data_IF_600103105316
#
_entry.id   IF_600103105316
#
_cell.length_a   1.000
_cell.length_b   1.000
_cell.length_c   1.000
_cell.angle_alpha   90.00
_cell.angle_beta   90.00
_cell.angle_gamma   90.00
#
_symmetry.space_group_name_H-M   'P 1'
#
loop_
_entity.id
_entity.type
_entity.pdbx_description
1 polymer ?
#
# COMPACT_ATOMS: atom_id res chain seq x y z
N UNK A 1 -13.99 17.56 9.33
CA UNK A 1 -12.71 17.11 9.72
C UNK A 1 -12.01 18.30 10.45
N UNK A 2 -12.00 17.51 11.92
CA UNK A 2 -11.32 18.17 12.53
C UNK A 2 -9.72 18.29 12.25
N UNK A 3 -8.66 19.30 12.25
CA UNK A 3 -7.70 19.00 12.17
C UNK A 3 -6.68 18.09 11.99
N UNK A 4 -6.45 16.71 11.81
CA UNK A 4 -6.04 15.64 12.13
C UNK A 4 -4.62 16.24 12.35
N UNK A 5 -3.99 16.40 13.55
CA UNK A 5 -2.65 17.04 13.96
C UNK A 5 -2.26 15.47 13.82
N UNK A 6 -1.29 15.17 13.06
CA UNK A 6 -0.27 13.95 12.76
C UNK A 6 0.22 13.64 13.56
N UNK A 7 0.90 14.61 14.14
CA UNK A 7 2.25 14.65 15.14
C UNK A 7 1.68 14.15 16.11
N UNK A 8 0.27 14.68 16.51
CA UNK A 8 -0.82 14.68 17.61
C UNK A 8 -1.02 12.83 17.66
N UNK A 9 -1.76 12.40 16.60
CA UNK A 9 -1.90 11.24 16.43
C UNK A 9 -0.54 10.10 16.59
N UNK A 10 0.54 10.53 16.03
CA UNK A 10 1.52 9.32 16.13
C UNK A 10 2.24 9.47 17.22
N UNK A 11 1.85 10.57 18.17
CA UNK A 11 2.67 10.66 19.70
C UNK A 11 1.92 10.04 20.72
N UNK A 12 0.15 10.22 20.68
CA UNK A 12 -0.52 9.28 21.92
C UNK A 12 -0.87 7.88 21.33
N UNK A 13 -0.59 7.63 20.17
CA UNK A 13 -0.33 6.01 20.12
C UNK A 13 1.24 5.43 20.29
N UNK A 14 1.75 6.22 20.28
CA UNK A 14 2.36 5.17 20.35
C UNK A 14 3.40 4.73 21.78
N UNK A 15 2.24 4.60 23.01
CA UNK A 15 2.47 4.09 23.77
C UNK A 15 2.23 2.58 24.13
N UNK A 16 1.25 1.99 23.05
CA UNK A 16 0.79 0.63 23.00
C UNK A 16 1.52 0.17 21.83
N UNK A 17 3.00 -0.78 21.86
CA UNK A 17 3.30 -1.91 21.12
C UNK A 17 2.55 -3.10 21.60
N UNK A 18 1.55 -3.34 21.23
CA UNK A 18 1.37 -4.90 21.18
C UNK A 18 1.72 -5.14 19.65
N UNK A 19 2.89 -6.23 19.22
CA UNK A 19 3.17 -6.93 18.42
C UNK A 19 2.26 -7.06 17.68
N UNK A 20 2.21 -6.67 16.47
CA UNK A 20 1.36 -7.15 15.28
C UNK A 20 1.59 -8.73 15.02
N UNK A 21 0.31 -9.56 15.38
CA UNK A 21 0.69 -10.91 15.59
C UNK A 21 -0.28 -11.71 14.18
N UNK A 22 0.37 -11.95 12.61
CA UNK A 22 -0.40 -12.10 11.77
C UNK A 22 -0.31 -13.57 11.57
N UNK A 23 -0.90 -14.19 12.35
CA UNK A 23 -1.57 -15.43 12.43
C UNK A 23 -3.11 -14.55 13.22
N UNK A 24 -3.03 -14.03 14.38
CA UNK A 24 -3.79 -13.92 14.87
C UNK A 24 -4.86 -12.93 13.60
N UNK A 25 -4.56 -12.15 12.59
CA UNK A 25 -4.71 -11.31 11.75
C UNK A 25 -5.47 -11.84 10.90
N UNK A 26 -4.72 -13.42 9.96
CA UNK A 26 -5.13 -14.45 9.09
C UNK A 26 -6.25 -15.13 9.51
N UNK A 27 -6.19 -15.48 11.01
CA UNK A 27 -7.36 -15.86 11.41
C UNK A 27 -8.91 -15.38 11.39
N UNK A 28 -8.49 -13.92 11.78
CA UNK A 28 -9.53 -13.32 11.51
C UNK A 28 -10.14 -13.26 10.00
N UNK A 29 -9.41 -13.10 8.75
CA UNK A 29 -9.87 -12.90 7.36
C UNK A 29 -10.06 -14.95 6.58
N UNK A 30 -9.68 -15.54 7.67
CA UNK A 30 -9.81 -17.15 7.41
C UNK A 30 -9.88 -17.84 8.07
N UNK A 31 -10.75 -18.53 8.98
CA UNK A 31 -10.28 -19.12 10.14
C UNK A 31 -9.63 -20.84 10.12
N UNK A 32 -10.09 -20.65 8.74
CA UNK A 32 -9.49 -22.23 8.14
C UNK A 32 -8.15 -22.21 6.61
N UNK A 33 -6.86 -21.77 7.42
CA UNK A 33 -6.29 -21.45 5.85
C UNK A 33 -5.99 -22.62 5.01
N UNK A 34 -5.72 -22.11 4.07
CA UNK A 34 -6.18 -23.23 2.88
C UNK A 34 -4.90 -23.88 2.72
N UNK A 35 -4.62 -25.04 3.07
CA UNK A 35 -3.38 -25.81 2.82
C UNK A 35 -2.97 -25.87 1.58
N UNK A 36 -3.53 -25.62 0.14
CA UNK A 36 -3.12 -25.75 -0.97
C UNK A 36 -2.02 -24.06 -1.46
N UNK A 37 -2.53 -23.38 -0.37
CA UNK A 37 -1.44 -21.91 -0.99
C UNK A 37 -0.19 -22.10 -0.41
N UNK A 38 -0.03 -22.98 0.65
CA UNK A 38 1.40 -23.23 1.28
C UNK A 38 2.68 -22.92 -0.01
N UNK A 39 2.26 -24.13 -0.92
CA UNK A 39 3.17 -24.46 -1.94
C UNK A 39 3.31 -23.42 -3.36
N UNK A 40 2.34 -22.41 -3.30
CA UNK A 40 2.35 -21.03 -4.09
C UNK A 40 3.32 -20.03 -3.34
N UNK A 41 2.77 -19.76 -2.25
CA UNK A 41 3.77 -19.18 -0.98
C UNK A 41 5.13 -19.27 -1.01
N UNK A 42 5.90 -20.52 -1.36
CA UNK A 42 6.93 -21.17 -0.83
C UNK A 42 7.49 -21.06 -2.13
N UNK A 43 7.12 -20.58 -3.09
CA UNK A 43 7.79 -20.28 -4.54
C UNK A 43 8.79 -19.04 -4.54
N UNK A 44 9.81 -18.90 -5.00
CA UNK A 44 11.10 -17.78 -5.00
C UNK A 44 10.66 -16.99 -5.53
N UNK A 45 9.51 -16.61 -6.45
CA UNK A 45 8.40 -15.39 -7.02
C UNK A 45 7.89 -14.81 -6.07
N UNK A 46 7.31 -15.38 -4.85
CA UNK A 46 6.50 -15.06 -4.25
C UNK A 46 7.04 -14.34 -2.72
N UNK A 47 8.10 -15.51 -2.69
CA UNK A 47 8.98 -15.24 -1.27
C UNK A 47 9.85 -13.70 -1.55
N UNK A 48 10.36 -13.17 -2.92
CA UNK A 48 10.93 -12.22 -3.17
C UNK A 48 9.81 -11.43 -2.48
N UNK A 49 8.56 -11.01 -2.37
CA UNK A 49 7.40 -10.37 -1.83
C UNK A 49 7.72 -9.75 -0.66
N UNK A 50 8.54 -10.77 0.31
CA UNK A 50 8.69 -10.35 2.05
C UNK A 50 9.66 -9.09 2.34
N UNK A 51 10.48 -9.18 1.25
CA UNK A 51 11.72 -8.25 1.73
C UNK A 51 11.52 -6.92 0.74
N UNK A 52 9.73 -6.50 0.46
CA UNK A 52 9.30 -5.57 -0.41
C UNK A 52 7.79 -5.06 0.78
N UNK A 53 7.93 -3.88 1.07
CA UNK A 53 7.26 -3.59 2.37
C UNK A 53 5.92 -3.04 1.29
N UNK A 54 4.63 -2.65 1.65
CA UNK A 54 3.56 -2.63 1.88
C UNK A 54 3.49 -0.68 1.71
N UNK A 55 3.99 -0.12 2.62
CA UNK A 55 3.84 1.32 2.78
C UNK A 55 4.86 2.16 1.97
N UNK A 56 5.17 1.72 0.82
CA UNK A 56 5.58 2.46 -0.25
C UNK A 56 6.83 3.33 0.47
N UNK A 57 8.00 2.34 1.00
CA UNK A 57 9.32 3.15 1.77
C UNK A 57 8.95 4.00 2.93
N UNK A 58 8.02 4.62 3.53
CA UNK A 58 7.59 4.70 4.51
C UNK A 58 8.49 4.15 6.04
N UNK A 59 8.78 2.82 6.08
CA UNK A 59 9.59 2.39 6.62
C UNK A 59 10.70 2.71 6.79
N UNK A 60 11.39 3.55 5.66
CA UNK A 60 13.27 3.80 6.02
C UNK A 60 13.29 5.50 6.15
N UNK A 61 12.15 5.85 7.02
CA UNK A 61 12.12 7.73 6.79
C UNK A 61 11.89 7.62 8.37
N UNK A 62 12.99 8.84 9.12
CA UNK A 62 12.14 9.33 10.35
C UNK A 62 10.83 10.19 10.47
N UNK A 63 10.27 10.27 9.32
CA UNK A 63 8.83 11.01 8.90
C UNK A 63 7.83 10.11 9.52
N UNK A 64 7.60 9.25 9.40
CA UNK A 64 6.91 8.02 9.83
C UNK A 64 7.21 6.83 10.65
N UNK A 65 6.74 6.93 11.83
CA UNK A 65 6.66 6.12 13.17
C UNK A 65 5.81 4.38 13.04
N UNK A 66 6.43 3.69 12.05
CA UNK A 66 5.22 2.74 11.37
C UNK A 66 5.75 1.49 12.72
N UNK A 67 4.75 0.77 13.23
CA UNK A 67 4.60 0.21 14.48
C UNK A 67 5.52 -1.04 14.15
N UNK A 68 5.13 -1.72 12.48
CA UNK A 68 5.36 -2.81 12.49
C UNK A 68 5.80 -2.87 11.22
N UNK A 69 6.99 -3.48 10.08
CA UNK A 69 6.95 -3.81 8.67
C UNK A 69 5.96 -4.90 8.39
N UNK A 70 5.13 -4.29 7.09
CA UNK A 70 3.89 -5.76 6.55
C UNK A 70 4.53 -5.92 5.42
N UNK A 71 4.85 -6.81 4.88
CA UNK A 71 5.49 -6.72 3.69
C UNK A 71 4.33 -7.01 2.60
N UNK A 72 4.56 -7.36 0.93
CA UNK A 72 3.73 -7.41 -0.02
C UNK A 72 3.41 -8.82 0.12
N UNK A 73 4.48 -9.99 0.60
CA UNK A 73 3.86 -11.13 0.94
C UNK A 73 2.70 -11.07 1.51
N UNK A 74 2.52 -10.44 2.77
CA UNK A 74 1.92 -10.36 3.96
C UNK A 74 0.44 -10.12 3.55
N UNK A 75 0.38 -9.22 2.47
CA UNK A 75 -0.40 -8.80 1.99
C UNK A 75 -1.08 -9.49 0.35
N UNK A 76 -0.25 -10.25 -0.08
CA UNK A 76 -1.12 -10.93 -1.07
C UNK A 76 -1.41 -12.31 -0.68
N UNK A 77 -0.82 -13.05 0.29
CA UNK A 77 -1.44 -14.08 0.93
C UNK A 77 -3.10 -13.37 2.01
N UNK A 78 -2.66 -12.09 2.77
CA UNK A 78 -3.66 -12.02 2.81
C UNK A 78 -5.22 -11.27 1.96
N UNK A 79 -4.88 -11.15 0.81
CA UNK A 79 -5.88 -10.98 -0.17
C UNK A 79 -5.90 -12.49 -0.80
N UNK A 80 -5.49 -13.24 -0.91
CA UNK A 80 -5.83 -14.90 -1.06
C UNK A 80 -7.00 -15.45 0.07
N UNK A 81 -6.65 -15.30 1.18
CA UNK A 81 -7.55 -15.72 2.13
C UNK A 81 -8.81 -14.66 2.22
N UNK A 82 -8.86 -13.53 2.13
CA UNK A 82 -10.39 -12.90 1.56
C UNK A 82 -10.89 -13.42 0.46
N UNK A 83 -10.50 -14.08 -0.95
CA UNK A 83 -11.02 -14.08 -1.78
C UNK A 83 -11.43 -15.94 -1.22
N UNK A 84 -10.50 -16.35 -0.92
CA UNK A 84 -10.89 -18.08 -0.49
C UNK A 84 -12.11 -18.05 0.48
N UNK A 85 -12.15 -17.09 1.45
CA UNK A 85 -13.13 -17.08 2.59
C UNK A 85 -14.41 -17.14 1.80
N UNK A 86 -14.69 -15.95 1.01
CA UNK A 86 -16.02 -15.51 0.35
C UNK A 86 -16.68 -16.75 -0.57
N UNK A 87 -15.30 -16.74 -1.87
CA UNK A 87 -15.65 -17.13 -2.91
C UNK A 87 -15.45 -18.81 -2.96
N UNK A 88 -14.37 -19.11 -2.28
CA UNK A 88 -14.42 -20.78 -1.95
C UNK A 88 -13.97 -21.55 -3.33
N UNK A 89 -12.93 -20.68 -4.52
CA UNK A 89 -12.54 -20.59 -5.69
C UNK A 89 -11.11 -20.63 -5.72
N UNK A 90 -10.36 -21.82 -6.11
CA UNK A 90 -8.76 -22.02 -5.92
C UNK A 90 -8.27 -21.06 -6.83
N UNK A 91 -8.96 -20.68 -8.01
CA UNK A 91 -8.56 -20.47 -9.14
C UNK A 91 -8.22 -18.69 -9.34
N UNK A 92 -9.34 -18.28 -8.36
CA UNK A 92 -9.77 -17.00 -8.31
C UNK A 92 -8.74 -16.40 -7.05
N UNK A 93 -8.13 -17.23 -5.61
CA UNK A 93 -7.80 -17.35 -5.05
C UNK A 93 -5.87 -17.16 -5.11
N UNK A 94 -5.48 -18.25 -5.85
CA UNK A 94 -4.21 -17.67 -6.64
C UNK A 94 -4.07 -16.64 -7.29
N UNK A 95 -4.73 -16.38 -8.40
CA UNK A 95 -5.00 -14.97 -8.89
C UNK A 95 -4.77 -13.71 -8.07
N UNK A 96 -5.49 -13.98 -6.77
CA UNK A 96 -5.38 -12.81 -5.97
C UNK A 96 -3.88 -12.96 -5.28
N UNK A 97 -3.51 -14.00 -4.94
CA UNK A 97 -2.07 -14.69 -4.27
C UNK A 97 -0.84 -13.68 -5.40
N UNK A 98 -1.06 -13.88 -6.70
CA UNK A 98 -0.05 -13.18 -7.46
C UNK A 98 -0.39 -12.47 -7.95
N UNK A 99 -1.04 -11.51 -7.37
CA UNK A 99 -1.02 -9.94 -8.15
C UNK A 99 -0.02 -9.45 -8.04
N UNK A 100 0.51 -9.01 -6.96
CA UNK A 100 1.96 -8.41 -7.17
C UNK A 100 3.20 -8.74 -7.15
N UNK A 101 3.40 -9.73 -7.93
CA UNK A 101 4.74 -10.65 -8.11
C UNK A 101 5.41 -9.72 -8.45
N UNK A 102 5.10 -8.70 -9.80
CA UNK A 102 5.64 -8.00 -10.23
C UNK A 102 6.06 -6.74 -9.63
N UNK A 103 5.54 -6.71 -8.27
CA UNK A 103 5.97 -5.16 -7.78
C UNK A 103 7.35 -4.84 -6.75
N UNK A 104 7.52 -3.85 -7.82
CA UNK A 104 9.42 -3.52 -7.13
C UNK A 104 9.41 -3.26 -5.84
N UNK A 105 10.97 -2.83 -5.15
CA UNK A 105 10.92 -2.32 -3.64
C UNK A 105 10.69 -0.90 -4.06
N UNK A 106 10.10 -0.76 -2.92
CA UNK A 106 9.58 0.56 -2.35
C UNK A 106 8.03 0.95 -3.15
N UNK A 107 7.55 -0.54 -3.71
CA UNK A 107 6.40 -0.37 -4.27
C UNK A 107 5.82 1.07 -5.33
N UNK A 108 4.99 1.72 -5.13
CA UNK A 108 4.66 2.72 -6.23
C UNK A 108 5.59 3.88 -6.11
N UNK A 109 6.58 4.20 -5.43
CA UNK A 109 7.65 4.49 -6.23
C UNK A 109 8.68 4.66 -6.74
N UNK A 110 7.84 3.36 -7.88
CA UNK A 110 8.32 3.06 -9.55
C UNK A 110 7.57 3.86 -10.25
N UNK A 111 6.02 3.92 -9.72
CA UNK A 111 5.55 4.54 -10.67
C UNK A 111 5.62 6.33 -10.76
N UNK A 112 5.92 6.75 -9.90
CA UNK A 112 6.47 8.24 -9.45
C UNK A 112 7.54 7.99 -10.28
N UNK A 113 8.73 7.13 -10.45
CA UNK A 113 9.85 7.29 -11.09
C UNK A 113 9.44 7.84 -12.77
N UNK A 114 8.65 6.53 -13.18
CA UNK A 114 7.60 6.69 -14.54
C UNK A 114 7.02 8.01 -14.69
N UNK A 115 6.65 9.02 -13.61
CA UNK A 115 5.83 10.05 -13.99
C UNK A 115 4.29 9.53 -13.42
N UNK A 116 3.53 8.66 -13.29
CA UNK A 116 2.57 7.77 -12.71
C UNK A 116 1.70 7.88 -11.98
N UNK A 117 2.34 8.88 -11.00
CA UNK A 117 1.72 8.96 -9.63
C UNK A 117 0.25 9.04 -9.61
N UNK A 118 -0.76 9.16 -10.76
CA UNK A 118 -2.05 9.45 -10.91
C UNK A 118 -2.81 7.90 -11.36
N UNK A 119 -2.50 6.65 -12.09
CA UNK A 119 -2.86 5.97 -12.45
C UNK A 119 -2.28 4.54 -11.45
N UNK A 120 -0.90 4.82 -11.25
CA UNK A 120 -0.33 3.19 -10.56
C UNK A 120 -0.75 2.11 -11.08
N UNK A 121 -0.40 2.12 -12.98
CA UNK A 121 -0.75 0.89 -13.21
C UNK A 121 0.50 0.15 -13.48
N UNK A 122 1.73 0.38 -13.69
CA UNK A 122 3.06 0.41 -14.15
C UNK A 122 3.25 -1.22 -13.61
N UNK A 123 2.58 -1.98 -13.08
CA UNK A 123 3.00 -3.52 -12.77
C UNK A 123 2.22 -4.30 -13.64
N UNK A 124 1.10 -4.26 -14.01
CA UNK A 124 0.05 -5.01 -15.09
C UNK A 124 0.33 -6.20 -15.95
N UNK A 125 1.18 -5.44 -17.16
CA UNK A 125 1.88 -6.01 -18.04
C UNK A 125 3.41 -7.30 -17.44
N UNK A 126 4.02 -6.33 -16.73
CA UNK A 126 5.20 -7.09 -15.72
C UNK A 126 4.73 -8.31 -15.24
N UNK A 127 3.69 -8.54 -14.43
CA UNK A 127 2.85 -9.29 -13.54
C UNK A 127 2.76 -10.89 -14.50
N UNK A 128 1.97 -10.30 -15.85
CA UNK A 128 1.74 -11.13 -17.00
C UNK A 128 2.49 -12.12 -17.63
N UNK A 129 3.92 -11.45 -18.06
CA UNK A 129 5.23 -12.29 -18.38
C UNK A 129 5.53 -12.51 -17.17
N UNK A 130 5.91 -12.41 -16.05
CA UNK A 130 6.42 -13.20 -14.53
C UNK A 130 5.74 -14.35 -14.68
N UNK A 131 4.43 -14.32 -14.28
CA UNK A 131 3.77 -15.71 -13.96
C UNK A 131 3.91 -16.37 -15.60
N UNK A 132 3.39 -16.05 -16.61
CA UNK A 132 3.65 -17.23 -17.92
C UNK A 132 5.07 -17.08 -17.98
N UNK A 133 6.60 -16.69 -17.54
CA UNK A 133 7.73 -17.05 -17.69
C UNK A 133 8.30 -18.19 -16.56
N UNK A 134 7.64 -18.12 -15.21
CA UNK A 134 8.23 -19.00 -14.39
C UNK A 134 7.99 -20.45 -13.88
N UNK A 135 8.42 -21.46 -14.36
CA UNK A 135 8.73 -22.42 -14.87
C UNK A 135 7.55 -23.35 -13.46
N UNK A 136 8.52 -23.08 -12.30
CA UNK A 136 8.23 -23.61 -11.25
C UNK A 136 6.63 -23.42 -10.89
N UNK A 137 6.26 -22.15 -11.12
CA UNK A 137 4.91 -22.05 -10.83
C UNK A 137 3.84 -22.81 -12.22
N UNK A 138 4.39 -22.40 -13.28
CA UNK A 138 3.55 -23.07 -14.38
C UNK A 138 3.47 -24.39 -13.93
N UNK A 139 4.41 -24.73 -14.00
CA UNK A 139 4.02 -26.59 -13.43
C UNK A 139 3.30 -27.11 -12.05
N UNK A 140 3.66 -25.89 -11.27
CA UNK A 140 2.75 -26.34 -10.29
C UNK A 140 1.04 -26.27 -10.70
N UNK A 141 0.88 -25.39 -11.57
CA UNK A 141 -0.57 -24.24 -11.78
C UNK A 141 -0.78 -25.92 -12.78
N UNK A 142 -0.20 -26.31 -13.03
CA UNK A 142 -0.77 -27.41 -14.71
C UNK A 142 -1.15 -28.65 -13.28
N UNK A 143 -0.24 -29.04 -12.28
CA UNK A 143 -0.54 -30.03 -11.42
C UNK A 143 -1.93 -29.70 -10.52
N UNK A 144 -2.40 -28.89 -10.37
CA UNK A 144 -3.50 -28.39 -9.78
C UNK A 144 -4.68 -28.14 -10.70
N UNK A 145 -4.71 -28.47 -12.10
CA UNK A 145 -5.15 -28.44 -12.87
C UNK A 145 -5.61 -26.75 -13.21
N UNK A 146 -5.21 -25.92 -13.60
CA UNK A 146 -5.05 -24.77 -13.36
C UNK A 146 -4.54 -23.84 -14.32
N UNK A 147 -5.28 -23.64 -15.35
CA UNK A 147 -4.59 -22.61 -16.96
C UNK A 147 -3.93 -21.33 -16.24
N UNK A 148 -2.30 -21.09 -16.36
CA UNK A 148 -1.73 -19.92 -15.94
C UNK A 148 -2.81 -18.60 -16.44
N UNK A 149 -2.88 -18.78 -17.62
CA UNK A 149 -3.72 -17.84 -18.56
C UNK A 149 -4.74 -17.00 -17.68
N UNK A 150 -5.86 -17.65 -17.01
CA UNK A 150 -6.58 -17.43 -15.38
C UNK A 150 -6.25 -16.90 -14.19
N UNK A 151 -4.79 -16.46 -14.02
CA UNK A 151 -4.33 -16.22 -12.82
C UNK A 151 -3.10 -15.23 -13.10
N UNK A 152 -2.92 -14.96 -14.73
CA UNK A 152 -2.11 -13.85 -14.90
C UNK A 152 -2.82 -11.92 -14.51
N UNK A 153 -4.58 -12.29 -14.23
CA UNK A 153 -4.87 -10.70 -14.14
C UNK A 153 -6.23 -10.98 -13.37
N UNK A 154 -6.10 -10.45 -11.84
CA UNK A 154 -6.86 -11.14 -11.21
C UNK A 154 -8.22 -10.15 -11.33
N UNK A 155 -7.90 -8.91 -12.32
CA UNK A 155 -8.69 -8.06 -11.85
C UNK A 155 -10.42 -8.25 -12.84
N UNK A 156 -10.36 -9.78 -13.92
CA UNK A 156 -11.13 -10.27 -14.12
C UNK A 156 -12.36 -11.11 -12.88
N UNK A 157 -12.08 -10.64 -11.84
CA UNK A 157 -12.65 -11.80 -10.71
C UNK A 157 -12.98 -10.31 -9.61
N UNK A 158 -14.52 -10.03 -10.11
CA UNK A 158 -14.62 -9.20 -8.89
C UNK A 158 -14.64 -8.46 -7.59
N UNK A 159 -14.54 -10.34 -7.34
CA UNK A 159 -14.40 -10.04 -5.84
C UNK A 159 -13.16 -9.74 -5.25
N UNK A 160 -12.12 -10.39 -6.46
CA UNK A 160 -10.17 -10.00 -6.25
C UNK A 160 -9.84 -8.27 -6.00
N UNK A 161 -10.60 -8.17 -7.47
CA UNK A 161 -10.33 -6.66 -7.33
C UNK A 161 -11.38 -6.04 -8.38
N UNK A 162 -11.90 -4.80 -8.34
CA UNK A 162 -13.08 -3.86 -9.20
C UNK A 162 -12.49 -2.42 -9.41
N UNK A 163 -13.70 -1.28 -9.85
CA UNK A 163 -13.28 -0.10 -9.81
C UNK A 163 -13.09 0.51 -8.37
N UNK A 164 -12.95 1.71 -8.13
CA UNK A 164 -12.99 2.42 -7.55
C UNK A 164 -14.21 3.43 -7.72
N UNK A 165 -15.40 3.30 -6.70
CA UNK A 165 -15.04 3.27 -5.23
C UNK A 165 -15.55 1.84 -4.69
N UNK A 166 -15.82 0.78 -5.66
CA UNK A 166 -16.37 -0.51 -4.92
C UNK A 166 -15.39 -1.06 -4.02
N UNK A 167 -16.17 -2.09 -3.20
CA UNK A 167 -15.07 -2.85 -2.09
C UNK A 167 -14.76 -4.20 -3.09
N UNK A 168 -13.09 -4.45 -3.12
CA UNK A 168 -12.65 -5.89 -3.06
C UNK A 168 -11.60 -6.02 -2.32
N UNK A 169 -11.25 -7.07 -2.45
CA UNK A 169 -10.50 -7.93 -1.52
C UNK A 169 -9.04 -7.40 -1.20
N UNK A 170 -8.50 -6.80 -2.29
CA UNK A 170 -7.08 -5.88 -2.30
C UNK A 170 -7.38 -4.92 -1.45
N UNK A 171 -8.56 -4.24 -1.77
CA UNK A 171 -8.96 -2.72 -1.03
C UNK A 171 -9.30 -2.99 0.14
N UNK A 172 -9.99 -3.65 0.95
CA UNK A 172 -10.47 -4.35 2.09
C UNK A 172 -8.91 -4.84 2.78
N UNK A 173 -8.24 -5.56 2.21
CA UNK A 173 -7.13 -6.23 3.21
C UNK A 173 -5.74 -5.10 3.41
N UNK A 174 -5.44 -4.19 2.08
CA UNK A 174 -3.93 -2.77 2.86
C UNK A 174 -4.70 -2.01 3.51
N UNK A 175 -6.01 -2.27 3.72
CA UNK A 175 -6.65 -0.72 4.71
C UNK A 175 -6.46 -1.20 5.72
N UNK A 176 -6.19 -2.37 6.65
CA UNK A 176 -6.11 -3.04 8.09
C UNK A 176 -4.72 -2.90 8.67
N UNK A 177 -3.91 -3.52 8.27
CA UNK A 177 -2.68 -3.10 8.31
C UNK A 177 -2.41 -1.78 7.93
N UNK A 178 -2.75 -1.32 7.09
CA UNK A 178 -2.16 0.56 6.58
C UNK A 178 -2.21 1.44 8.23
N UNK A 179 -3.51 0.84 8.60
CA UNK A 179 -4.06 1.91 10.07
C UNK A 179 -3.83 1.08 11.21
N UNK A 180 -3.71 -0.40 11.09
CA UNK A 180 -2.56 -0.47 12.06
C UNK A 180 -1.21 -0.20 12.44
N UNK A 181 -0.32 -0.69 11.25
CA UNK A 181 1.08 0.52 11.43
C UNK A 181 1.27 1.32 11.11
N UNK A 182 0.31 2.55 10.58
CA UNK A 182 0.59 3.95 10.33
C UNK A 182 0.26 4.46 11.52
N UNK A 183 -1.10 4.60 12.19
CA UNK A 183 -1.66 5.54 12.94
C UNK A 183 -1.73 4.86 13.67
N UNK A 184 -2.11 3.87 13.72
CA UNK A 184 -3.32 3.00 15.03
C UNK A 184 -4.75 2.93 15.01
N UNK A 185 -5.61 3.24 14.01
CA UNK A 185 -6.84 3.57 14.16
C UNK A 185 -7.24 2.62 13.94
N UNK A 186 -7.00 1.10 13.77
CA UNK A 186 -7.55 -0.22 13.99
C UNK A 186 -7.04 -0.80 14.93
N UNK A 187 -7.96 -1.48 15.15
CA UNK A 187 -8.12 -2.46 16.47
C UNK A 187 -7.81 -3.91 16.04
N UNK A 188 -7.55 -5.42 16.70
CA UNK A 188 -8.18 -6.46 16.00
C UNK A 188 -9.31 -6.80 16.23
N UNK A 189 -10.45 -6.13 17.32
CA UNK A 189 -11.73 -6.17 17.45
C UNK A 189 -12.28 -5.34 16.55
N UNK A 190 -11.83 -4.70 16.06
CA UNK A 190 -12.56 -3.93 14.80
C UNK A 190 -12.64 -4.61 13.91
N UNK A 191 -11.36 -5.11 13.50
CA UNK A 191 -11.52 -5.53 11.78
C UNK A 191 -12.07 -6.69 12.10
N UNK A 192 -12.18 -7.58 13.13
CA UNK A 192 -12.97 -8.95 13.57
C UNK A 192 -14.34 -8.52 12.95
N UNK A 193 -15.15 -7.23 14.02
CA UNK A 193 -16.40 -6.95 14.20
C UNK A 193 -17.07 -6.11 12.54
N UNK A 194 -15.75 -5.54 11.39
CA UNK A 194 -16.05 -4.72 10.24
C UNK A 194 -15.88 -6.03 8.86
N UNK A 195 -15.13 -7.21 9.22
CA UNK A 195 -14.51 -8.44 8.75
C UNK A 195 -15.20 -9.26 8.44
N UNK A 196 -16.56 -9.91 10.04
CA UNK A 196 -17.97 -10.66 9.84
C UNK A 196 -19.03 -10.38 9.59
N UNK A 197 -19.08 -8.72 9.35
CA UNK A 197 -20.31 -8.11 8.80
C UNK A 197 -20.06 -8.13 7.59
N UNK A 198 -19.11 -8.55 6.64
CA UNK A 198 -18.87 -8.70 4.94
C UNK A 198 -19.82 -9.74 4.62
N UNK A 199 -20.62 -9.27 3.47
CA UNK A 199 -21.14 -10.35 2.55
C UNK A 199 -20.81 -10.06 1.13
N UNK A 200 -21.59 -10.71 -0.02
CA UNK A 200 -21.13 -10.76 -0.98
C UNK A 200 -22.74 -10.32 -1.20
N UNK A 201 -22.48 -8.88 -2.13
CA UNK A 201 -23.91 -8.19 -2.69
C UNK A 201 -23.77 -8.22 -4.27
N UNK A 202 -25.06 -7.98 -4.98
CA UNK A 202 -25.11 -7.30 -6.22
C UNK A 202 -24.63 -6.20 -6.60
N UNK A 203 -23.87 -5.43 -7.48
CA UNK A 203 -24.08 -4.01 -7.39
C UNK A 203 -24.90 -3.95 -8.70
N UNK A 204 -24.69 -2.27 -9.16
CA UNK A 204 -25.50 -1.99 -10.37
C UNK A 204 -25.18 -2.91 -12.11
N UNK A 205 -24.42 -3.14 -11.98
CA UNK A 205 -24.01 -4.16 -12.95
C UNK A 205 -24.37 -5.76 -12.77
N UNK A 206 -24.94 -6.05 -11.87
CA UNK A 206 -25.47 -7.51 -11.35
C UNK A 206 -24.31 -7.99 -11.19
N UNK A 207 -22.55 -7.72 -10.33
CA UNK A 207 -21.44 -8.34 -10.66
C UNK A 207 -22.11 -8.73 -8.84
N UNK A 208 -20.46 -9.50 -8.65
CA UNK A 208 -20.55 -9.49 -7.33
C UNK A 208 -19.53 -8.72 -7.22
N UNK A 209 -19.64 -8.10 -5.16
CA UNK A 209 -18.84 -7.41 -4.67
C UNK A 209 -19.11 -7.35 -3.07
N UNK A 210 -18.37 -6.93 -2.49
CA UNK A 210 -17.73 -7.17 -1.08
C UNK A 210 -18.77 -6.25 -0.87
N UNK A 211 -19.53 -6.28 0.19
CA UNK A 211 -21.05 -5.02 1.10
C UNK A 211 -20.42 -5.47 2.44
N UNK A 212 -21.54 -4.84 2.83
CA UNK A 212 -21.96 -5.04 4.58
C UNK A 212 -23.63 -5.37 5.15
N UNK A 213 -23.58 -6.11 6.16
CA UNK A 213 -24.89 -6.70 6.47
C UNK A 213 -25.38 -5.43 7.18
N UNK A 214 -24.52 -4.32 7.58
CA UNK A 214 -25.28 -3.50 8.25
C UNK A 214 -24.14 -2.21 7.73
N UNK A 215 -25.60 -0.64 8.49
CA UNK A 215 -24.76 0.64 8.07
C UNK A 215 -23.82 1.31 9.26
N UNK A 216 -23.93 0.44 9.81
CA UNK A 216 -23.29 0.91 11.31
C UNK A 216 -21.88 0.35 10.90
N UNK A 217 -21.19 -1.08 10.48
CA UNK A 217 -20.18 -1.66 9.97
C UNK A 217 -19.34 -0.56 8.93
N UNK A 218 -20.34 -0.89 7.90
CA UNK A 218 -19.80 0.32 6.75
C UNK A 218 -19.51 1.21 7.20
N UNK A 219 -20.26 2.07 7.70
CA UNK A 219 -19.83 3.96 8.46
C UNK A 219 -18.38 3.40 8.76
N UNK A 220 -18.05 2.72 9.78
CA UNK A 220 -16.90 2.41 10.34
C UNK A 220 -15.88 2.04 9.85
N UNK A 221 -15.92 1.48 8.56
CA UNK A 221 -15.03 0.74 7.63
C UNK A 221 -14.41 2.06 6.73
N UNK A 222 -15.65 2.35 6.01
CA UNK A 222 -15.91 3.88 5.29
C UNK A 222 -14.78 5.24 6.54
N UNK A 223 -15.29 5.43 7.32
CA UNK A 223 -14.43 5.98 8.27
C UNK A 223 -13.17 5.96 8.36
N UNK A 224 -12.59 4.99 8.98
CA UNK A 224 -11.20 4.58 8.76
C UNK A 224 -10.71 4.57 7.52
N UNK A 225 -11.44 3.82 6.69
CA UNK A 225 -10.68 4.32 5.06
C UNK A 225 -10.41 5.67 4.65
N UNK A 226 -11.65 6.44 5.18
CA UNK A 226 -11.25 7.76 4.60
C UNK A 226 -9.92 8.46 5.53
N UNK A 227 -9.47 8.19 6.51
CA UNK A 227 -8.52 8.38 7.39
C UNK A 227 -7.42 8.39 7.11
N UNK A 228 -7.07 6.92 6.70
CA UNK A 228 -5.98 6.57 5.54
C UNK A 228 -5.68 6.91 4.92
N UNK A 229 -6.66 7.35 3.74
CA UNK A 229 -6.56 7.67 2.41
C UNK A 229 -6.14 9.28 2.47
N UNK A 230 -6.65 10.12 3.83
CA UNK A 230 -6.23 11.45 3.95
C UNK A 230 -4.97 11.37 4.13
N UNK A 231 -4.62 10.91 5.13
CA UNK A 231 -3.24 10.42 4.96
C UNK A 231 -2.13 10.49 3.86
N UNK A 232 -2.62 9.50 3.25
CA UNK A 232 -2.31 9.29 1.43
C UNK A 232 -2.04 11.18 0.74
N UNK A 233 -2.91 11.35 0.82
CA UNK A 233 -3.61 12.41 0.10
C UNK A 233 -2.65 13.93 1.01
N UNK A 234 -1.91 13.43 2.31
CA UNK A 234 -1.06 14.44 2.91
C UNK A 234 0.18 15.27 1.81
N UNK A 235 0.99 16.03 2.15
CA UNK A 235 2.34 16.46 1.07
C UNK A 235 3.76 15.76 2.04
N UNK A 236 3.43 14.88 3.14
CA UNK A 236 3.92 14.51 3.89
C UNK A 236 4.38 12.86 3.00
N UNK A 237 3.68 12.76 2.50
CA UNK A 237 3.46 11.63 1.74
C UNK A 237 3.76 11.43 0.10
N UNK A 238 3.24 12.22 -0.53
CA UNK A 238 3.60 13.34 -1.66
C UNK A 238 5.61 13.20 -1.73
N UNK A 239 5.45 13.85 -0.66
CA UNK A 239 7.55 14.33 -0.48
C UNK A 239 8.12 12.90 -0.75
N UNK A 240 7.40 12.36 0.08
CA UNK A 240 8.40 10.80 0.62
C UNK A 240 8.33 10.37 -0.71
N UNK A 241 7.34 9.43 -1.24
CA UNK A 241 7.15 8.99 -2.36
C UNK A 241 8.21 9.84 -3.87
N UNK A 242 8.31 10.86 -3.53
CA UNK A 242 9.01 11.60 -4.82
C UNK A 242 10.27 11.87 -4.55
N UNK A 243 10.76 12.07 -3.31
CA UNK A 243 12.20 12.30 -2.78
C UNK A 243 12.44 10.93 -3.02
N UNK A 244 11.81 9.75 -2.34
CA UNK A 244 12.73 8.53 -2.63
C UNK A 244 12.82 7.91 -3.85
N UNK A 245 11.82 8.61 -4.75
CA UNK A 245 11.89 7.98 -6.64
C UNK A 245 13.22 9.19 -7.35
N UNK A 246 13.25 9.88 -6.92
CA UNK A 246 14.24 10.84 -7.28
C UNK A 246 16.04 9.69 -6.24
N UNK A 247 16.24 9.72 -5.40
CA UNK A 247 17.23 8.97 -5.05
C UNK A 247 17.18 7.52 -6.11
N UNK A 248 15.95 6.87 -6.01
CA UNK A 248 16.36 6.18 -7.07
C UNK A 248 16.72 5.98 -8.65
N UNK A 249 16.25 6.89 -8.94
CA UNK A 249 16.63 7.29 -10.37
C UNK A 249 18.40 7.71 -10.08
N UNK A 250 18.50 8.71 -9.54
CA UNK A 250 20.11 8.98 -8.93
C UNK A 250 20.89 8.34 -9.04
N UNK A 251 20.48 6.98 -7.98
CA UNK A 251 21.36 5.98 -7.86
C UNK A 251 21.55 5.06 -8.84
N UNK A 252 20.84 5.01 -9.74
CA UNK A 252 21.03 4.56 -11.42
C UNK A 252 22.19 4.80 -11.59
N UNK A 253 21.74 6.72 -12.15
CA UNK A 253 22.64 7.67 -12.95
C UNK A 253 24.05 7.24 -12.22
N UNK A 254 24.09 7.14 -10.88
CA UNK A 254 25.76 7.33 -10.52
C UNK A 254 26.15 5.65 -10.24
N UNK A 255 25.60 4.78 -10.96
CA UNK A 255 25.86 3.24 -10.81
C UNK A 255 26.43 2.94 -10.10
N UNK A 256 25.09 3.27 -8.70
CA UNK A 256 25.33 2.41 -7.14
C UNK A 256 23.81 1.55 -7.41
N UNK A 257 23.01 1.26 -7.85
CA UNK A 257 22.19 0.47 -8.10
C UNK A 257 22.19 0.38 -9.84
N UNK A 258 21.43 -1.18 -10.23
CA UNK A 258 20.74 -1.34 -11.50
C UNK A 258 19.47 -1.60 -11.47
N UNK A 259 19.07 -1.21 -12.76
CA UNK A 259 17.21 -1.17 -12.86
C UNK A 259 17.04 -2.71 -12.49
N UNK A 260 17.34 -3.97 -12.29
CA UNK A 260 17.37 -4.82 -11.84
C UNK A 260 17.02 -5.24 -10.59
N UNK A 261 18.32 -4.63 -9.88
CA UNK A 261 18.25 -4.63 -8.23
C UNK A 261 16.40 -4.05 -7.89
N UNK A 262 15.63 -3.48 -8.37
CA UNK A 262 14.36 -2.86 -8.16
C UNK A 262 13.76 -4.36 -8.32
N UNK A 263 14.19 -5.13 -8.95
CA UNK A 263 13.43 -6.56 -9.03
C UNK A 263 13.65 -7.50 -8.50
N UNK A 264 15.08 -7.61 -7.99
CA UNK A 264 15.96 -8.53 -7.47
C UNK A 264 16.48 -8.84 -6.13
N UNK A 265 16.73 -7.47 -5.52
CA UNK A 265 17.03 -6.78 -4.00
C UNK A 265 15.10 -6.55 -3.07
N UNK A 266 15.90 -7.09 -1.80
CA UNK A 266 15.16 -6.49 -0.80
C UNK A 266 15.28 -4.98 -0.70
N UNK A 267 14.31 -4.71 0.10
CA UNK A 267 14.28 -2.63 0.05
C UNK A 267 15.46 -2.45 1.07
N UNK A 268 15.62 -3.58 1.93
CA UNK A 268 17.18 -2.96 3.00
C UNK A 268 18.18 -3.43 2.57
N UNK A 269 18.50 -4.45 1.13
CA UNK A 269 19.34 -4.48 0.32
C UNK A 269 19.55 -3.08 0.15
N UNK A 270 18.46 -2.81 -0.58
CA UNK A 270 19.03 -1.46 -1.90
C UNK A 270 19.32 -0.26 -0.84
N UNK A 271 18.87 0.02 0.77
CA UNK A 271 19.19 0.71 1.86
C UNK A 271 20.98 0.56 2.14
N UNK A 272 21.42 -0.78 1.97
CA UNK A 272 22.68 -1.18 2.58
C UNK A 272 23.93 -0.91 1.40
N UNK A 273 23.37 -1.14 0.17
CA UNK A 273 24.07 -0.66 -1.35
C UNK A 273 24.39 0.93 -1.04
N UNK A 274 23.56 1.57 -0.83
CA UNK A 274 23.16 3.39 -0.92
C UNK A 274 24.14 3.72 0.16
N UNK A 275 23.70 2.99 1.53
CA UNK A 275 24.74 3.68 2.79
C UNK A 275 26.04 3.29 3.09
N UNK A 276 26.86 2.18 1.80
CA UNK A 276 27.85 1.52 1.57
C UNK A 276 28.37 2.70 0.24
N UNK A 277 27.85 3.13 -0.41
CA UNK A 277 28.28 4.02 -1.12
C UNK A 277 28.61 5.30 -0.80
N UNK A 278 27.84 5.96 0.14
CA UNK A 278 27.80 7.09 0.61
C UNK A 278 28.93 7.09 1.90
N UNK A 279 28.98 6.49 2.64
CA UNK A 279 30.18 6.38 3.57
C UNK A 279 31.49 6.19 3.10
N UNK A 280 31.68 6.50 1.74
CA UNK A 280 33.16 6.45 0.98
C UNK A 280 33.83 7.80 1.62
N UNK A 281 35.22 7.94 1.92
CA UNK A 281 36.33 8.80 2.26
C UNK A 281 36.05 9.98 1.81
N UNK A 282 35.79 10.42 0.14
CA UNK A 282 35.65 10.88 -0.69
C UNK A 282 34.84 10.96 -1.50
N UNK A 283 33.49 11.86 -1.90
CA UNK A 283 32.30 11.81 -2.81
C UNK A 283 32.51 13.23 -3.56
N UNK A 284 32.32 13.01 -4.81
CA UNK A 284 31.90 14.15 -6.02
C UNK A 284 31.29 15.03 -5.63
N UNK A 285 30.98 16.54 -6.07
CA UNK A 285 29.90 17.09 -5.89
C UNK A 285 28.43 16.58 -6.26
N UNK A 286 28.53 15.69 -7.57
CA UNK A 286 27.17 14.93 -7.82
C UNK A 286 26.79 13.92 -6.22
N UNK A 287 28.12 13.24 -6.15
CA UNK A 287 27.97 12.12 -5.10
C UNK A 287 27.24 12.81 -3.72
N UNK A 288 27.93 14.02 -3.08
CA UNK A 288 27.44 14.57 -2.08
C UNK A 288 25.99 15.18 -2.56
N UNK A 289 25.66 15.49 -2.99
CA UNK A 289 24.01 16.12 -3.49
C UNK A 289 23.34 14.58 -3.21
N UNK A 290 23.13 13.84 -3.89
CA UNK A 290 22.54 12.52 -3.67
C UNK A 290 22.80 11.88 -2.09
N UNK A 291 23.82 12.22 -1.71
CA UNK A 291 24.13 11.56 -0.20
C UNK A 291 23.16 12.88 0.73
N UNK A 292 22.82 14.02 0.43
CA UNK A 292 22.06 14.53 1.34
C UNK A 292 21.13 14.45 0.73
N UNK A 293 20.34 14.09 -0.15
CA UNK A 293 19.26 13.52 -0.45
C UNK A 293 18.29 12.44 0.18
N UNK A 294 19.34 11.72 -0.14
CA UNK A 294 19.36 10.17 0.54
C UNK A 294 19.44 10.21 2.49
N UNK A 295 20.15 11.40 2.90
CA UNK A 295 20.22 11.83 4.31
C UNK A 295 18.99 12.55 4.62
N UNK A 296 18.31 13.17 4.08
CA UNK A 296 17.04 13.99 3.87
C UNK A 296 16.08 13.30 3.93
N UNK A 297 15.95 12.08 3.30
CA UNK A 297 15.10 11.19 3.13
C UNK A 297 15.00 10.46 4.46
N UNK A 298 15.95 9.74 5.29
CA UNK A 298 16.21 8.96 6.12
C UNK A 298 16.02 9.62 7.73
N UNK A 299 16.24 10.86 7.43
CA UNK A 299 16.33 11.66 9.05
C UNK A 299 15.19 12.59 9.11
N UNK A 300 14.69 13.35 7.69
CA UNK A 300 13.23 14.32 8.06
C UNK A 300 12.25 13.72 8.79
N UNK A 301 12.12 14.52 9.72
CA UNK A 301 10.87 14.29 10.99
C UNK A 301 9.78 15.20 10.52
N UNK A 302 9.73 16.29 9.94
CA UNK A 302 8.57 17.53 9.29
C UNK A 302 8.46 17.56 8.48
N UNK A 303 7.11 18.17 7.41
CA UNK A 303 7.16 18.69 6.08
C UNK A 303 6.63 20.14 6.42
N UNK A 304 7.24 21.41 5.77
CA UNK A 304 6.94 22.22 5.99
C UNK A 304 5.89 22.89 4.58
N UNK A 305 4.41 22.64 5.58
CA UNK A 305 3.25 23.54 4.28
C UNK A 305 3.42 24.67 3.80
N UNK A 306 3.23 25.08 2.58
CA UNK A 306 3.46 26.46 2.07
C UNK A 306 3.08 26.89 0.91
N UNK A 307 2.27 27.65 0.87
CA UNK A 307 1.48 28.56 -0.43
C UNK A 307 2.58 28.20 -1.71
N UNK A 308 3.96 28.98 -1.38
CA UNK A 308 4.78 29.46 -2.07
C UNK A 308 6.22 28.11 -2.41
N UNK A 309 6.57 28.14 -3.13
CA UNK A 309 7.54 27.32 -3.48
C UNK A 309 9.01 27.58 -2.37
N UNK A 310 9.98 26.94 -1.50
CA UNK A 310 10.72 27.80 -0.71
C UNK A 310 12.11 27.54 -1.11
N UNK A 311 13.40 28.07 -1.70
CA UNK A 311 14.93 28.19 -2.33
C UNK A 311 15.25 26.83 -2.27
N UNK A 312 15.44 26.23 -3.07
CA UNK A 312 16.02 24.83 -3.90
C UNK A 312 17.61 24.86 -3.52
N UNK A 313 18.22 25.75 -2.95
CA UNK A 313 19.69 25.47 -2.28
C UNK A 313 19.71 24.95 -0.51
N UNK A 314 18.02 25.08 -0.45
CA UNK A 314 17.89 24.83 1.20
C UNK A 314 16.57 23.88 1.35
N UNK A 315 16.32 23.83 0.34
CA UNK A 315 14.79 22.86 0.30
C UNK A 315 14.13 21.83 -0.82
N UNK A 316 14.70 20.86 -0.31
CA UNK A 316 13.21 19.89 -1.54
C UNK A 316 11.81 20.13 -0.69
N UNK A 317 11.08 20.17 -2.24
CA UNK A 317 9.61 21.25 -2.10
C UNK A 317 9.12 20.01 -3.35
N UNK A 318 7.82 19.30 -3.18
CA UNK A 318 6.70 19.15 -4.31
C UNK A 318 5.71 19.47 -4.34
N UNK A 319 5.16 20.05 -5.49
CA UNK A 319 3.36 19.98 -5.74
C UNK A 319 2.55 19.03 -6.92
N UNK A 320 2.40 18.55 -6.19
CA UNK A 320 1.65 16.90 -7.41
C UNK A 320 -0.12 16.24 -6.94
N UNK A 321 -0.40 16.13 -7.52
CA UNK A 321 -1.34 14.71 -7.09
C UNK A 321 -0.85 13.92 -6.93
N UNK A 322 -1.33 12.96 -6.29
CA UNK A 322 -2.21 11.79 -5.75
C UNK A 322 -3.16 10.63 -6.29
N UNK A 323 -3.14 9.03 -6.82
CA UNK A 323 -4.28 8.81 -6.46
C UNK A 323 -5.48 8.92 -5.46
N UNK A 324 -6.79 9.27 -5.46
CA UNK A 324 -7.00 9.28 -4.35
C UNK A 324 -8.08 7.87 -4.47
N UNK A 325 -7.66 6.98 -3.19
CA UNK A 325 -7.98 6.35 -2.74
C UNK A 325 -9.53 6.14 -1.57
N UNK A 326 -10.54 5.98 -2.25
CA UNK A 326 -11.63 6.06 -0.93
C UNK A 326 -12.65 4.94 -1.28
N UNK A 327 -13.74 4.36 -0.84
CA UNK A 327 -14.55 3.42 -1.38
C UNK A 327 -16.52 4.11 -0.99
N UNK A 328 -17.02 3.82 -1.10
CA UNK A 328 -18.47 3.55 -1.13
C UNK A 328 -18.80 2.05 -1.02
N UNK A 329 -19.02 1.63 -0.41
CA UNK A 329 -19.10 0.03 -0.30
C UNK A 329 -21.22 0.49 -0.79
N UNK A 330 -21.25 -1.52 -1.03
CA UNK A 330 -22.58 -1.56 -0.77
C UNK A 330 -23.31 -2.20 0.80
N UNK A 331 -24.31 -1.85 0.78
CA UNK A 331 -25.08 -2.19 2.34
C UNK A 331 -26.51 -3.01 2.25
N UNK A 332 -26.52 -4.17 2.47
CA UNK A 332 -27.71 -4.65 2.44
C UNK A 332 -29.19 -3.71 2.60
N UNK A 333 -29.84 -3.62 1.93
CA UNK A 333 -31.21 -3.12 2.48
C UNK A 333 -32.57 -3.96 2.97
N UNK A 334 -32.89 -4.04 3.81
CA UNK A 334 -34.38 -4.82 3.50
C UNK A 334 -34.12 -5.77 3.90
N UNK A 335 -35.10 -7.10 4.22
CA UNK A 335 -35.13 -8.27 4.74
C UNK A 335 -34.69 -9.34 3.23
N UNK A 336 -34.56 -9.08 2.18
CA UNK A 336 -34.61 -9.92 1.48
C UNK A 336 -32.67 -9.59 0.87
N UNK A 337 -31.82 -10.59 0.76
CA UNK A 337 -30.93 -10.84 0.63
C UNK A 337 -29.75 -9.75 -0.83
N UNK A 338 -30.58 -9.70 -1.54
CA UNK A 338 -30.33 -8.87 -2.89
C UNK A 338 -30.49 -7.66 -2.87
N UNK A 339 -31.04 -6.99 -2.07
CA UNK A 339 -31.21 -5.40 -2.11
C UNK A 339 -30.48 -4.68 -1.44
N UNK A 340 -29.18 -4.27 -2.46
CA UNK A 340 -28.20 -3.40 -1.84
C UNK A 340 -28.31 -2.08 -2.48
N UNK A 341 -27.77 -1.16 -1.30
CA UNK A 341 -27.40 0.52 -1.69
C UNK A 341 -26.13 0.60 -1.68
N UNK A 342 -25.44 2.02 -2.25
CA UNK A 342 -24.15 2.56 -1.69
C UNK A 342 -24.64 3.12 -0.58
N UNK A 343 -23.34 3.03 0.54
CA UNK A 343 -23.40 3.41 1.81
C UNK A 343 -24.02 5.29 1.78
N UNK A 344 -23.60 5.90 0.61
CA UNK A 344 -23.71 7.31 0.86
C UNK A 344 -24.91 7.46 0.20
N UNK A 345 -25.80 6.56 -0.20
CA UNK A 345 -27.50 6.69 -0.30
C UNK A 345 -28.70 6.44 0.79
N UNK A 346 -27.69 5.52 1.86
CA UNK A 346 -28.71 5.29 3.14
C UNK A 346 -27.79 5.98 4.34
N UNK A 347 -26.41 6.24 4.20
CA UNK A 347 -25.55 7.37 5.24
C UNK A 347 -25.52 8.88 5.18
N UNK A 348 -26.52 10.29 5.41
CA UNK A 348 -25.66 11.37 4.83
C UNK A 348 -24.65 11.03 5.99
N UNK A 349 -23.86 10.57 7.05
CA UNK A 349 -22.58 10.50 7.46
C UNK A 349 -21.49 10.06 6.57
N UNK A 350 -21.90 9.11 5.88
CA UNK A 350 -20.74 8.44 5.13
C UNK A 350 -20.69 9.74 3.65
N UNK A 351 -21.93 9.88 3.40
CA UNK A 351 -21.73 11.25 2.37
C UNK A 351 -21.17 12.23 2.17
N UNK A 352 -21.43 12.78 3.65
CA UNK A 352 -20.53 13.88 4.00
C UNK A 352 -19.02 13.80 3.65
N UNK A 353 -18.93 12.07 4.53
CA UNK A 353 -17.59 12.00 5.00
C UNK A 353 -16.86 11.43 3.61
N UNK A 354 -16.92 11.27 2.66
CA UNK A 354 -16.40 10.73 1.11
C UNK A 354 -16.49 12.33 0.70
N UNK A 355 -17.37 13.01 0.55
CA UNK A 355 -17.77 14.65 -0.02
C UNK A 355 -16.07 15.30 -0.01
N UNK A 356 -16.32 15.16 1.96
CA UNK A 356 -14.86 16.11 2.25
C UNK A 356 -13.99 15.45 2.19
N UNK A 357 -13.55 14.49 1.63
CA UNK A 357 -12.59 13.68 1.42
C UNK A 357 -11.83 14.11 0.06
N UNK A 358 -12.93 13.94 -0.97
CA UNK A 358 -13.00 13.94 -2.31
C UNK A 358 -12.59 15.60 -2.73
N UNK A 359 -13.08 16.72 -1.78
CA UNK A 359 -12.65 18.19 -1.56
C UNK A 359 -11.28 18.40 -1.06
N UNK A 360 -10.78 17.59 -0.29
CA UNK A 360 -9.74 17.90 0.20
C UNK A 360 -8.75 18.05 -0.57
N UNK A 361 -7.82 19.38 -0.26
CA UNK A 361 -6.60 19.59 -0.95
C UNK A 361 -5.54 19.95 0.39
N UNK A 362 -4.67 19.00 0.03
CA UNK A 362 -3.35 19.76 1.11
C UNK A 362 -2.77 21.44 0.64
N UNK A 363 -1.51 22.16 1.13
CA UNK A 363 -1.26 23.48 0.83
C UNK A 363 -0.31 23.03 -0.30
N UNK A 364 -0.33 23.70 -1.17
CA UNK A 364 0.72 24.04 -2.68
C UNK A 364 2.01 23.23 -3.16
N UNK A 365 2.28 23.49 -1.68
CA UNK A 365 4.00 22.96 -1.17
C UNK A 365 3.89 22.28 -0.39
N UNK A 366 4.53 20.77 -0.34
CA UNK A 366 5.13 20.60 0.78
C UNK A 366 6.49 20.33 0.93
N UNK A 367 7.52 21.10 1.68
CA UNK A 367 8.91 21.03 1.76
C UNK A 367 9.45 20.46 2.83
N UNK A 368 10.89 20.32 2.82
CA UNK A 368 11.64 19.51 3.26
C UNK A 368 12.90 20.30 3.46
N UNK A 369 13.81 20.74 4.76
CA UNK A 369 14.69 21.36 4.63
C UNK A 369 16.01 20.06 4.37
N UNK A 370 16.80 20.47 3.77
CA UNK A 370 17.97 19.74 2.84
C UNK A 370 18.75 19.28 4.20
N UNK A 371 19.34 18.02 4.28
CA UNK A 371 19.67 17.66 5.54
C UNK A 371 21.34 17.23 4.68
N UNK A 372 22.34 17.70 4.69
CA UNK A 372 23.80 17.23 4.28
C UNK A 372 24.47 15.84 5.28
N UNK A 373 24.90 15.08 4.68
CA UNK A 373 25.51 14.13 5.53
C UNK A 373 26.62 14.89 6.24
N UNK A 374 26.78 14.55 8.03
CA UNK A 374 27.75 14.73 8.69
C UNK A 374 29.06 14.92 8.27
N UNK A 375 29.98 15.85 7.81
CA UNK A 375 31.31 15.83 7.92
C UNK A 375 32.19 14.95 9.43
N UNK A 376 32.72 13.91 8.88
CA UNK A 376 33.21 13.50 9.98
C UNK A 376 34.75 14.28 10.10
N UNK A 377 34.94 15.08 10.63
CA UNK A 377 36.35 15.63 10.80
C UNK A 377 37.21 15.10 11.10
N UNK A 378 37.76 14.64 10.66
CA UNK A 378 39.16 13.49 10.85
C UNK A 378 40.12 15.04 11.69
#
# INVERSE_FOLDING_TARGET
FEKYDWQTILNEHSQTEKSFNIEEYYKILCPEFPNFLKKYIELPIMQRLSGIGLLCGTDWTSLYKNRFFYSRLDHSVGVALIIWNFTKDKTQTIAGLLHDVSTTVFSHVSDFRKGDALTQTSTEEPTTKMILSDSALCKLLESDGIEPKDVVDYHIYPIADNEIPSLSADRLEYMYPSGLALDGSWTFEEIAKTYNDLIILKNEENKDELGFKTIEMAELYCKKFCMIGHILQLNENKLSLQLLSQIMSKAVELDVLQEEDFMTLSESKIIEKIESFISKKTLSLEEQKFATMYNTFRKMTKVEHTSQKLPEDKYFCVSLKVKQRYINPLVKVGANSQQAKRLSEVSDFANKLIKDFLEYEDTKFGCVRLIPPTQTNL
#
